data_IF_294276178382
#
_entry.id   IF_294276178382
#
_cell.length_a   1.000
_cell.length_b   1.000
_cell.length_c   1.000
_cell.angle_alpha   90.00
_cell.angle_beta   90.00
_cell.angle_gamma   90.00
#
_symmetry.space_group_name_H-M   'P 1'
#
loop_
_entity.id
_entity.type
_entity.pdbx_description
1 polymer ?
#
# COMPACT_ATOMS: atom_id res chain seq x y z
N UNK A 1 1.45 15.75 31.66
CA UNK A 1 2.34 15.41 30.51
C UNK A 1 2.50 16.64 29.66
N UNK A 2 3.39 16.68 28.81
CA UNK A 2 3.40 18.03 27.42
C UNK A 2 3.05 16.90 26.09
N UNK A 3 2.19 17.46 25.50
CA UNK A 3 1.71 16.62 24.06
C UNK A 3 2.22 16.19 23.61
N UNK A 4 4.16 16.71 22.78
CA UNK A 4 4.80 16.45 22.09
C UNK A 4 5.33 14.92 22.94
N UNK A 5 5.49 14.91 24.01
CA UNK A 5 5.90 13.56 24.84
C UNK A 5 5.14 12.46 24.48
N UNK A 6 3.88 12.77 25.19
CA UNK A 6 2.93 11.55 24.72
C UNK A 6 3.13 11.10 23.46
N UNK A 7 2.77 12.23 22.03
CA UNK A 7 2.92 11.67 20.78
C UNK A 7 4.18 10.61 20.77
N UNK A 8 5.50 11.12 21.05
CA UNK A 8 6.63 10.68 21.40
C UNK A 8 6.63 9.06 21.70
N UNK A 9 6.09 8.84 23.20
CA UNK A 9 5.53 7.78 23.76
C UNK A 9 4.46 7.03 22.85
N UNK A 10 3.86 7.55 21.92
CA UNK A 10 3.28 6.59 21.37
C UNK A 10 2.99 6.18 19.80
N UNK A 11 4.74 6.82 19.62
CA UNK A 11 5.11 6.82 17.90
C UNK A 11 6.15 5.40 18.73
N UNK A 12 6.71 5.97 19.72
CA UNK A 12 7.68 4.87 20.36
C UNK A 12 7.17 2.96 20.54
N UNK A 13 5.72 2.95 20.81
CA UNK A 13 5.02 2.13 21.32
C UNK A 13 4.62 1.44 19.83
N UNK A 14 4.16 2.25 19.17
CA UNK A 14 3.55 1.53 17.77
C UNK A 14 5.06 0.73 16.76
N UNK A 15 6.17 1.74 16.70
CA UNK A 15 7.22 1.04 16.43
C UNK A 15 7.39 -0.11 16.95
N UNK A 16 7.62 0.20 18.39
CA UNK A 16 7.79 -1.66 19.25
C UNK A 16 6.85 -2.78 18.38
N UNK A 17 5.75 -2.36 18.17
CA UNK A 17 4.72 -3.14 17.37
C UNK A 17 4.92 -3.41 16.28
N UNK A 18 5.04 -3.02 15.30
CA UNK A 18 5.81 -3.30 14.08
C UNK A 18 6.61 -4.10 13.96
N UNK A 19 7.70 -3.61 14.75
CA UNK A 19 8.97 -4.98 14.94
C UNK A 19 8.59 -6.44 15.36
N UNK A 20 6.96 -5.98 15.80
CA UNK A 20 6.93 -7.72 16.24
C UNK A 20 6.14 -8.34 15.50
N UNK A 21 6.09 -8.04 14.39
CA UNK A 21 5.05 -8.91 12.92
C UNK A 21 5.89 -9.52 12.32
N UNK A 22 7.12 -10.12 12.46
CA UNK A 22 8.38 -11.16 11.86
C UNK A 22 7.70 -11.95 10.85
N UNK A 23 6.55 -12.86 12.00
CA UNK A 23 6.01 -14.12 10.95
C UNK A 23 5.63 -13.40 9.83
N UNK A 24 4.42 -12.30 9.85
CA UNK A 24 3.46 -11.74 8.96
C UNK A 24 4.75 -11.53 7.85
N UNK A 25 6.00 -10.48 7.96
CA UNK A 25 6.65 -10.25 7.37
C UNK A 25 7.40 -11.38 6.42
N UNK A 26 7.79 -12.15 7.10
CA UNK A 26 8.62 -13.36 6.59
C UNK A 26 7.47 -13.86 5.57
N UNK A 27 6.29 -13.95 6.05
CA UNK A 27 5.06 -14.98 4.88
C UNK A 27 5.02 -14.10 4.03
N UNK A 28 4.84 -12.99 3.91
CA UNK A 28 4.85 -11.89 2.72
C UNK A 28 6.17 -12.17 2.07
N UNK A 29 7.33 -11.97 2.05
CA UNK A 29 8.40 -12.08 1.49
C UNK A 29 8.72 -13.31 0.36
N UNK A 30 7.95 -14.59 1.73
CA UNK A 30 7.95 -15.71 1.03
C UNK A 30 6.48 -15.74 -0.43
N UNK A 31 5.79 -15.31 -0.57
CA UNK A 31 4.85 -14.88 -1.36
C UNK A 31 5.05 -13.73 -2.59
N UNK A 32 6.24 -13.34 -2.44
CA UNK A 32 6.84 -12.12 -3.61
C UNK A 32 7.85 -12.88 -3.75
N UNK A 33 8.63 -13.65 -3.18
CA UNK A 33 10.01 -14.22 -3.96
C UNK A 33 9.30 -15.33 -5.00
N UNK A 34 7.79 -16.14 -3.87
CA UNK A 34 8.04 -17.27 -5.18
C UNK A 34 6.58 -16.67 -6.45
N UNK A 35 6.36 -15.48 -5.97
CA UNK A 35 5.67 -14.76 -7.55
C UNK A 35 6.56 -14.59 -8.63
N UNK A 36 7.96 -13.56 -7.76
CA UNK A 36 9.44 -13.14 -8.63
C UNK A 36 9.85 -14.12 -9.40
N UNK A 37 10.03 -15.52 -9.03
CA UNK A 37 10.40 -16.69 -9.60
C UNK A 37 9.30 -17.37 -10.40
N UNK A 38 7.96 -17.27 -10.61
CA UNK A 38 7.13 -17.85 -11.49
C UNK A 38 7.24 -16.64 -12.54
N UNK A 39 7.86 -15.72 -12.47
CA UNK A 39 8.07 -14.57 -13.09
C UNK A 39 7.07 -13.48 -13.29
N UNK A 40 6.05 -13.46 -12.16
CA UNK A 40 4.77 -12.76 -12.03
C UNK A 40 5.03 -11.59 -11.64
N UNK A 41 4.24 -10.92 -11.85
CA UNK A 41 4.44 -9.40 -11.47
C UNK A 41 4.00 -8.78 -9.55
N UNK A 42 4.10 -8.09 -9.05
CA UNK A 42 3.42 -7.63 -7.30
C UNK A 42 3.15 -6.34 -8.15
N UNK A 43 1.58 -6.38 -7.52
CA UNK A 43 0.80 -5.45 -8.01
C UNK A 43 -0.06 -5.20 -6.06
N UNK A 44 0.13 -3.35 -5.60
CA UNK A 44 0.05 -2.81 -4.89
C UNK A 44 -1.20 -2.02 -5.08
N UNK A 45 -1.70 -1.26 -4.13
CA UNK A 45 -2.97 -0.54 -4.32
C UNK A 45 -3.37 0.29 -2.92
N UNK A 46 -3.66 1.38 -2.83
CA UNK A 46 -4.18 1.84 -1.60
C UNK A 46 -4.95 3.28 -1.67
N UNK A 47 -6.18 3.67 -1.04
CA UNK A 47 -6.96 5.02 -1.42
C UNK A 47 -5.63 6.08 -0.61
N UNK A 48 -6.29 7.31 -0.80
CA UNK A 48 -6.20 8.41 -0.06
C UNK A 48 -4.55 8.87 0.20
N UNK A 49 -3.87 8.54 1.46
CA UNK A 49 -2.68 8.52 1.83
C UNK A 49 -2.55 6.79 1.77
N UNK A 50 -2.80 5.98 1.63
CA UNK A 50 -2.33 4.69 1.44
C UNK A 50 -1.91 4.26 0.47
N UNK A 51 -1.83 5.14 -0.82
CA UNK A 51 -1.30 4.91 -2.12
C UNK A 51 0.33 5.13 -1.99
N UNK A 52 0.51 6.08 -0.79
CA UNK A 52 2.22 5.76 -0.91
C UNK A 52 2.81 5.03 -0.10
N UNK A 53 2.43 3.69 -0.28
CA UNK A 53 3.05 2.63 0.20
C UNK A 53 2.83 1.93 -0.97
N UNK A 54 2.19 2.00 -1.81
CA UNK A 54 2.47 1.56 -3.24
C UNK A 54 3.47 2.03 -3.76
N UNK A 55 3.22 3.32 -3.82
CA UNK A 55 4.49 4.35 -4.78
C UNK A 55 5.70 3.80 -3.86
N UNK A 56 5.87 3.85 -2.50
CA UNK A 56 7.46 3.47 -2.16
C UNK A 56 8.03 2.08 -2.61
N UNK A 57 7.17 1.57 -3.08
CA UNK A 57 7.81 -0.15 -3.71
C UNK A 57 7.82 -0.24 -5.36
N UNK A 58 7.41 0.86 -5.66
CA UNK A 58 7.70 1.31 -7.03
C UNK A 58 8.41 2.24 -7.60
N UNK A 59 8.82 1.67 -8.66
CA UNK A 59 10.43 2.68 -9.06
C UNK A 59 11.25 3.21 -8.43
N UNK A 60 11.57 2.71 -6.90
CA UNK A 60 12.90 3.36 -6.49
C UNK A 60 14.15 2.19 -6.53
N UNK A 61 15.20 3.25 -5.99
CA UNK A 61 16.90 2.59 -6.08
C UNK A 61 16.59 1.54 -5.20
N UNK A 62 16.56 0.48 -5.31
CA UNK A 62 16.69 -0.60 -4.75
C UNK A 62 15.59 -1.35 -4.55
N UNK A 63 14.35 -1.09 -5.17
CA UNK A 63 13.47 -1.97 -5.25
C UNK A 63 13.38 -2.81 -6.48
N UNK A 64 12.06 -3.58 -6.25
CA UNK A 64 12.00 -4.69 -7.49
C UNK A 64 11.44 -4.01 -9.32
N UNK A 65 12.40 -4.37 -9.98
CA UNK A 65 11.56 -3.69 -11.49
C UNK A 65 10.22 -4.29 -11.02
N UNK A 66 9.61 -5.80 -11.05
CA UNK A 66 8.59 -6.02 -11.33
C UNK A 66 7.44 -5.64 -10.34
N UNK A 67 6.98 -4.64 -9.88
CA UNK A 67 6.10 -3.77 -9.45
C UNK A 67 4.85 -2.93 -10.03
N UNK A 68 3.91 -2.99 -10.60
CA UNK A 68 2.81 -2.46 -10.47
C UNK A 68 2.10 -1.92 -9.55
N UNK A 69 2.53 -1.15 -9.58
CA UNK A 69 1.04 0.30 -8.77
C UNK A 69 -0.15 0.70 -8.96
N UNK A 70 -1.21 0.33 -8.29
CA UNK A 70 -2.78 0.89 -8.99
C UNK A 70 -2.93 2.22 -8.34
N UNK A 71 -2.60 3.28 -9.35
CA UNK A 71 -2.82 3.73 -8.90
C UNK A 71 -4.10 5.11 -9.77
N UNK A 72 -5.36 4.82 -9.11
CA UNK A 72 -6.62 5.35 -9.70
C UNK A 72 -6.77 7.08 -8.93
N UNK A 73 -6.66 7.88 -9.89
CA UNK A 73 -6.58 9.42 -9.44
C UNK A 73 -7.35 9.73 -8.88
N UNK A 74 -8.90 9.50 -8.91
CA UNK A 74 -10.40 9.31 -8.09
C UNK A 74 -10.13 8.62 -6.49
N UNK A 75 -8.88 7.58 -6.44
CA UNK A 75 -8.63 7.09 -4.82
C UNK A 75 -8.11 8.21 -4.37
N UNK A 76 -7.28 8.59 -5.41
CA UNK A 76 -5.58 9.43 -5.09
C UNK A 76 -6.31 10.88 -4.36
N UNK A 77 -5.90 11.91 -3.46
CA UNK A 77 -6.22 13.28 -3.02
C UNK A 77 -5.78 14.32 -3.60
N UNK A 78 -4.91 13.97 -4.75
CA UNK A 78 -4.67 15.55 -5.32
C UNK A 78 -5.60 16.29 -6.18
N UNK A 79 -7.00 15.38 -6.69
CA UNK A 79 -8.03 16.21 -7.47
C UNK A 79 -8.94 16.66 -5.95
N UNK A 80 -9.30 15.51 -5.44
CA UNK A 80 -10.44 15.75 -4.09
C UNK A 80 -10.34 14.46 -2.96
N UNK A 81 -9.80 15.57 -2.17
CA UNK A 81 -9.88 14.70 -0.98
C UNK A 81 -11.49 13.79 -0.59
N UNK A 82 -12.28 14.77 -0.48
CA UNK A 82 -13.81 14.61 -0.23
C UNK A 82 -14.51 13.79 -1.29
N UNK A 83 -14.28 14.00 -2.71
CA UNK A 83 -14.70 13.04 -3.87
C UNK A 83 -13.75 11.74 -3.98
N UNK A 84 -12.37 11.64 -3.31
CA UNK A 84 -11.60 9.99 -3.09
C UNK A 84 -12.47 9.34 -2.23
N UNK A 85 -13.09 10.15 -0.78
CA UNK A 85 -14.08 9.41 -0.10
C UNK A 85 -15.11 8.67 -0.56
N UNK A 86 -15.86 9.48 -1.22
CA UNK A 86 -17.10 9.45 -2.35
C UNK A 86 -16.77 7.80 -3.20
N UNK A 87 -15.52 8.31 -3.90
CA UNK A 87 -15.52 6.71 -4.58
C UNK A 87 -14.99 5.65 -3.52
N UNK A 88 -13.64 5.96 -2.46
CA UNK A 88 -14.08 4.80 -1.89
C UNK A 88 -15.31 3.86 -1.61
N UNK A 89 -16.53 4.51 -1.59
CA UNK A 89 -17.52 4.37 -0.93
C UNK A 89 -18.60 4.02 -2.43
N UNK A 90 -18.06 3.25 -3.44
CA UNK A 90 -18.59 3.75 -4.40
C UNK A 90 -18.81 2.09 -4.80
N UNK A 91 -19.52 0.97 -4.05
CA UNK A 91 -19.50 -0.47 -4.14
C UNK A 91 -19.55 -0.80 -6.25
N UNK A 92 -18.92 -2.00 -6.57
CA UNK A 92 -18.59 -1.93 -7.04
C UNK A 92 -17.64 -1.39 -8.20
N UNK A 93 -16.85 -0.63 -7.46
CA UNK A 93 -15.73 0.31 -8.04
C UNK A 93 -14.49 -0.48 -8.13
N UNK A 94 -14.10 -1.48 -7.30
CA UNK A 94 -13.25 -1.93 -7.56
C UNK A 94 -13.05 -3.11 -8.35
N UNK A 95 -14.15 -3.62 -8.96
CA UNK A 95 -13.89 -4.79 -9.92
C UNK A 95 -13.90 -3.81 -11.25
N UNK A 96 -14.77 -2.54 -11.56
CA UNK A 96 -14.67 -2.43 -12.34
C UNK A 96 -13.22 -1.34 -13.00
N UNK A 97 -12.00 -1.46 -11.63
CA UNK A 97 -10.84 -0.39 -12.21
C UNK A 97 -10.22 -1.72 -12.40
N UNK A 98 -10.32 -3.06 -11.59
CA UNK A 98 -9.04 -4.30 -12.03
C UNK A 98 -9.40 -4.83 -12.88
N UNK A 99 -10.20 -4.62 -14.08
CA UNK A 99 -10.57 -4.91 -15.40
C UNK A 99 -9.68 -4.71 -16.44
N UNK A 100 -9.02 -3.29 -15.94
CA UNK A 100 -7.70 -2.81 -16.75
C UNK A 100 -6.09 -3.21 -16.24
N UNK A 101 -6.29 -4.23 -15.06
CA UNK A 101 -5.00 -5.02 -15.11
C UNK A 101 -5.11 -6.58 -15.16
N UNK A 102 -3.94 -6.93 -16.34
CA UNK A 102 -3.82 -8.24 -15.99
C UNK A 102 -3.64 -9.02 -14.95
N UNK A 103 -4.89 -9.12 -13.86
CA UNK A 103 -4.35 -9.60 -12.30
C UNK A 103 -5.29 -10.90 -12.58
N UNK A 104 -4.10 -12.20 -12.50
CA UNK A 104 -4.69 -13.78 -12.90
C UNK A 104 -3.61 -14.53 -13.21
#
# INVERSE_FOLDING_TARGET
>A
MKAYHRYFLTLEGKLKQAFSQETEIQTAAEWIAGTLENQGWIYASGTGHSHLFSEEIFYRAGGFARVRPILIDELLLHKDASGSTEAERREGFAAEILMDYPIG
#
